data_IF_675451431326
#
_entry.id   IF_675451431326
#
_cell.length_a   1.000
_cell.length_b   1.000
_cell.length_c   1.000
_cell.angle_alpha   90.00
_cell.angle_beta   90.00
_cell.angle_gamma   90.00
#
_symmetry.space_group_name_H-M   'P 1'
#
loop_
_entity.id
_entity.type
_entity.pdbx_description
1 polymer ?
#
# COMPACT_ATOMS: atom_id res chain seq x y z
N UNK A 1 -2.60 12.24 28.93
CA UNK A 1 -1.18 12.05 29.64
C UNK A 1 -0.59 12.67 27.80
N UNK A 2 0.74 12.92 27.89
CA UNK A 2 1.19 13.38 26.58
C UNK A 2 0.82 11.37 26.13
N UNK A 3 0.99 11.71 24.57
CA UNK A 3 0.44 10.54 23.90
C UNK A 3 2.47 9.48 23.72
N UNK A 4 2.02 8.70 23.94
CA UNK A 4 3.71 7.57 24.11
C UNK A 4 4.05 7.60 22.49
N UNK A 5 3.79 7.39 21.33
CA UNK A 5 4.10 7.76 19.94
C UNK A 5 3.30 8.69 19.14
N UNK A 6 3.79 8.92 18.18
CA UNK A 6 3.14 9.21 16.78
C UNK A 6 3.33 8.67 15.85
N UNK A 7 2.11 8.31 14.86
CA UNK A 7 1.91 7.63 13.88
C UNK A 7 1.74 8.65 12.90
N UNK A 8 2.74 8.96 11.93
CA UNK A 8 2.58 9.61 10.69
C UNK A 8 2.17 8.40 9.53
N UNK A 9 0.72 9.02 9.33
CA UNK A 9 -0.14 8.27 8.40
C UNK A 9 -0.96 8.93 7.46
N UNK A 10 -1.46 8.51 6.52
CA UNK A 10 -2.20 9.13 5.55
C UNK A 10 -3.56 7.69 4.95
N UNK A 11 -4.54 8.28 4.97
CA UNK A 11 -5.65 7.04 4.71
C UNK A 11 -5.82 7.27 2.90
N UNK A 12 -5.05 7.59 2.19
CA UNK A 12 -4.06 7.21 0.65
C UNK A 12 -3.36 5.95 0.76
N UNK A 13 -2.98 5.82 1.92
CA UNK A 13 -1.18 4.55 1.65
C UNK A 13 -1.59 3.32 2.42
N UNK A 14 -1.72 2.41 1.82
CA UNK A 14 -1.68 1.28 1.97
C UNK A 14 -0.92 0.94 3.32
N UNK A 15 0.17 1.22 3.15
CA UNK A 15 1.09 0.96 4.42
C UNK A 15 0.81 1.21 5.53
N UNK A 16 0.13 2.61 5.31
CA UNK A 16 -0.06 3.38 6.97
C UNK A 16 -1.31 2.50 7.52
N UNK A 17 -2.18 1.70 6.79
CA UNK A 17 -3.25 1.11 7.44
C UNK A 17 -2.30 -0.17 8.00
N UNK A 18 -1.15 -0.55 7.65
CA UNK A 18 -0.67 -1.53 8.30
C UNK A 18 -0.79 -1.79 10.09
N UNK A 19 -0.47 -0.07 10.50
CA UNK A 19 0.05 0.65 11.77
C UNK A 19 -1.78 0.64 12.06
N UNK A 20 -2.95 1.41 11.49
CA UNK A 20 -4.22 0.98 12.09
C UNK A 20 -4.59 -0.14 12.31
N UNK A 21 -4.44 -1.15 11.25
CA UNK A 21 -4.67 -2.62 11.49
C UNK A 21 -4.38 -3.36 12.78
N UNK A 22 -3.12 -2.71 13.07
CA UNK A 22 -2.28 -3.39 14.54
C UNK A 22 -2.57 -2.57 15.83
N UNK A 23 -2.92 -1.47 15.43
CA UNK A 23 -3.51 -0.57 16.80
C UNK A 23 -5.12 -1.08 17.08
N UNK A 24 -5.80 -1.42 16.09
CA UNK A 24 -7.26 -2.01 16.67
C UNK A 24 -6.83 -2.82 16.75
N UNK A 25 -6.54 -4.36 16.63
CA UNK A 25 -6.07 -5.74 16.84
C UNK A 25 -5.72 -5.84 18.29
N UNK A 26 -4.18 -4.50 18.58
CA UNK A 26 -3.98 -4.84 19.95
C UNK A 26 -4.76 -3.55 20.99
N UNK A 27 -5.67 -3.46 20.68
CA UNK A 27 -6.70 -2.42 21.28
C UNK A 27 -6.10 -1.24 22.17
N UNK A 28 -5.27 -0.82 21.44
CA UNK A 28 -4.10 0.57 22.18
C UNK A 28 -5.00 1.33 22.39
N UNK A 29 -4.94 2.20 23.38
CA UNK A 29 -5.83 3.48 23.69
C UNK A 29 -5.67 4.45 23.20
N UNK A 30 -6.84 5.06 22.37
CA UNK A 30 -6.08 6.61 21.68
C UNK A 30 -5.59 7.96 22.40
N UNK A 31 -6.07 7.56 23.53
CA UNK A 31 -4.92 8.55 24.74
C UNK A 31 -3.45 7.78 24.49
N UNK A 32 -2.69 6.80 24.02
CA UNK A 32 -1.86 6.45 23.76
C UNK A 32 -0.60 7.06 22.72
N UNK A 33 -1.43 7.15 21.64
CA UNK A 33 -0.32 7.97 20.30
C UNK A 33 -1.43 9.44 19.55
N UNK A 34 -0.55 9.77 18.98
CA UNK A 34 -1.19 10.45 18.06
C UNK A 34 -1.09 10.60 16.52
N UNK A 35 -2.32 10.66 16.06
CA UNK A 35 -2.50 10.09 14.28
C UNK A 35 -1.62 11.57 13.56
N UNK A 36 -0.82 11.43 12.57
CA UNK A 36 -0.64 13.06 11.90
C UNK A 36 -0.71 12.51 10.73
N UNK A 37 -1.67 13.13 9.95
CA UNK A 37 -1.95 13.15 8.47
C UNK A 37 -0.77 13.49 7.82
N UNK A 38 -0.51 13.09 6.97
CA UNK A 38 0.77 13.65 5.67
C UNK A 38 0.20 13.18 4.21
N UNK A 39 -0.63 14.66 3.97
CA UNK A 39 -1.16 14.88 2.93
C UNK A 39 -0.96 14.57 1.73
N UNK A 40 -1.02 12.70 1.03
CA UNK A 40 -0.30 12.66 -0.06
C UNK A 40 -0.60 13.15 -1.46
N UNK A 41 -1.80 13.59 -1.43
CA UNK A 41 -2.42 13.91 -2.62
C UNK A 41 -1.74 15.57 -3.25
N UNK A 42 -1.17 16.13 -2.08
CA UNK A 42 -0.40 17.76 -2.41
C UNK A 42 1.29 17.41 -2.05
N UNK A 43 1.52 16.15 -1.97
CA UNK A 43 3.17 15.89 -1.88
C UNK A 43 3.54 15.73 -0.52
N UNK A 44 2.38 16.08 0.45
CA UNK A 44 3.18 15.97 1.99
C UNK A 44 4.18 15.69 2.32
N UNK A 45 4.43 14.19 2.06
CA UNK A 45 5.28 13.45 2.21
C UNK A 45 6.56 13.75 2.02
N UNK A 46 6.76 14.68 0.95
CA UNK A 46 8.23 15.38 0.28
C UNK A 46 8.35 16.94 0.77
N UNK A 47 7.76 17.32 1.70
CA UNK A 47 8.03 18.35 3.24
C UNK A 47 9.28 17.95 3.75
N UNK A 48 10.39 19.04 3.72
CA UNK A 48 11.43 18.97 4.32
C UNK A 48 11.45 18.17 5.94
N UNK A 49 10.46 19.23 6.73
CA UNK A 49 10.53 18.45 7.82
C UNK A 49 9.98 17.02 8.11
N UNK A 50 9.39 16.45 7.19
CA UNK A 50 8.62 15.17 7.20
C UNK A 50 9.94 14.43 6.92
N UNK A 51 11.01 14.63 5.82
CA UNK A 51 12.02 14.04 4.79
C UNK A 51 13.46 13.60 6.43
N UNK A 52 12.95 14.47 7.12
CA UNK A 52 14.13 14.39 8.49
C UNK A 52 13.52 13.33 9.41
N UNK A 53 12.03 13.03 9.00
CA UNK A 53 11.19 11.91 9.91
C UNK A 53 11.24 10.93 9.14
N UNK A 54 11.25 10.53 7.93
CA UNK A 54 11.41 9.50 6.88
C UNK A 54 12.06 9.99 5.51
N UNK A 55 13.11 9.75 5.58
CA UNK A 55 14.26 10.30 4.00
C UNK A 55 13.86 9.19 2.94
N UNK A 56 12.94 8.37 3.19
CA UNK A 56 12.44 7.85 1.73
C UNK A 56 10.77 8.37 1.29
N UNK A 57 10.89 9.58 1.93
CA UNK A 57 9.31 10.28 1.79
C UNK A 57 8.38 9.68 1.27
N UNK A 58 7.94 8.30 2.24
CA UNK A 58 6.86 7.68 2.21
C UNK A 58 6.30 7.69 3.49
N UNK A 59 5.01 6.66 3.94
CA UNK A 59 4.43 6.53 4.92
C UNK A 59 4.33 5.56 5.74
N UNK A 60 3.83 4.89 6.01
CA UNK A 60 4.01 5.29 7.63
C UNK A 60 5.51 5.74 8.20
N UNK A 61 4.88 6.56 9.34
CA UNK A 61 6.16 6.24 9.96
C UNK A 61 5.71 7.00 11.39
N UNK A 62 7.07 6.27 12.27
CA UNK A 62 6.24 6.44 13.75
C UNK A 62 7.39 6.89 14.89
N UNK A 63 7.49 8.04 15.31
CA UNK A 63 8.21 8.66 16.42
C UNK A 63 7.63 8.21 17.69
N UNK A 64 8.59 7.98 18.83
CA UNK A 64 8.42 8.05 20.11
C UNK A 64 9.74 8.19 21.01
N UNK A 65 9.09 9.10 22.13
CA UNK A 65 10.30 8.89 23.34
C UNK A 65 11.04 7.98 23.75
N UNK A 66 10.49 6.41 23.31
CA UNK A 66 11.75 5.44 23.65
C UNK A 66 12.31 4.91 22.59
N UNK A 67 12.18 5.41 21.34
CA UNK A 67 12.77 5.21 20.36
C UNK A 67 14.35 6.43 19.83
N UNK A 68 15.21 5.45 19.50
CA UNK A 68 16.76 6.52 19.19
C UNK A 68 16.70 7.07 18.05
N UNK A 69 15.70 6.42 17.02
CA UNK A 69 14.98 7.17 15.70
C UNK A 69 13.78 6.41 15.37
N UNK A 70 13.31 7.59 14.45
CA UNK A 70 11.88 7.01 13.77
C UNK A 70 11.88 5.73 13.40
N UNK A 71 10.97 5.27 13.40
CA UNK A 71 10.62 3.83 12.63
C UNK A 71 9.70 4.19 11.26
N UNK A 72 10.27 3.65 10.05
CA UNK A 72 10.22 4.04 8.76
C UNK A 72 9.59 2.86 8.04
N UNK A 73 9.32 1.49 8.50
CA UNK A 73 9.27 0.66 7.69
C UNK A 73 8.08 -0.28 8.17
N UNK A 74 6.96 -0.33 7.26
CA UNK A 74 5.51 -0.90 7.95
C UNK A 74 5.83 -2.56 8.73
N UNK A 75 6.12 -3.29 8.46
CA UNK A 75 6.96 -4.44 9.40
C UNK A 75 7.72 -3.75 10.80
N UNK A 76 8.62 -3.20 10.98
CA UNK A 76 9.27 -2.70 11.87
C UNK A 76 7.54 -2.00 12.62
N UNK A 77 7.17 -1.18 12.04
CA UNK A 77 5.93 -0.52 13.14
C UNK A 77 4.98 -1.45 13.49
N UNK A 78 4.67 -2.12 12.64
CA UNK A 78 3.53 -3.03 12.93
C UNK A 78 4.16 -3.91 14.19
N UNK A 79 5.48 -4.63 14.47
CA UNK A 79 6.36 -4.78 15.40
C UNK A 79 6.86 -4.38 17.04
N UNK A 80 6.45 -2.81 16.54
CA UNK A 80 6.64 -1.61 17.59
C UNK A 80 5.30 -1.76 18.19
N UNK A 81 4.05 -1.48 17.34
CA UNK A 81 2.61 -1.68 18.26
C UNK A 81 2.36 -3.06 18.76
N UNK A 82 3.01 -4.12 18.12
CA UNK A 82 2.60 -5.10 18.64
C UNK A 82 3.14 -5.92 19.69
N UNK A 83 4.46 -5.15 20.85
CA UNK A 83 4.88 -5.19 21.44
C UNK A 83 4.54 -4.63 23.01
N UNK A 84 2.71 -3.92 22.59
CA UNK A 84 2.15 -3.36 23.68
C UNK A 84 1.59 -4.20 23.75
N UNK A 85 1.23 -4.21 25.37
CA UNK A 85 0.09 -5.06 26.14
C UNK A 85 -0.89 -5.61 25.68
N UNK A 86 -0.97 -6.77 25.68
CA UNK A 86 -2.48 -7.58 24.36
C UNK A 86 -2.22 -9.10 24.57
N UNK A 87 -3.46 -9.98 24.85
CA UNK A 87 -2.88 -11.09 25.01
C UNK A 87 -2.02 -11.87 23.62
N UNK A 88 -2.76 -11.39 22.14
CA UNK A 88 -2.10 -12.30 20.84
C UNK A 88 -1.21 -11.24 20.23
N UNK A 89 -0.13 -11.98 20.08
CA UNK A 89 1.03 -11.28 19.28
C UNK A 89 0.58 -11.53 18.13
N UNK A 90 0.90 -10.92 17.10
CA UNK A 90 0.92 -10.54 15.28
C UNK A 90 2.29 -11.38 15.03
N UNK A 91 3.17 -10.83 15.63
CA UNK A 91 4.76 -11.77 15.07
C UNK A 91 4.70 -13.31 15.49
N UNK A 92 4.95 -14.00 15.21
CA UNK A 92 4.61 -15.61 15.48
C UNK A 92 5.68 -15.93 16.00
N UNK A 93 6.09 -16.49 16.76
CA UNK A 93 7.27 -17.16 17.88
C UNK A 93 7.65 -18.15 17.60
N UNK A 94 6.72 -19.56 16.94
CA UNK A 94 6.77 -20.54 16.04
C UNK A 94 7.43 -20.76 14.74
N UNK A 95 8.78 -21.09 14.61
CA UNK A 95 9.73 -21.37 13.42
C UNK A 95 8.78 -21.68 12.00
N UNK A 96 8.02 -22.62 12.53
CA UNK A 96 7.00 -22.89 11.53
C UNK A 96 5.78 -22.59 10.90
N UNK A 97 5.45 -21.48 11.58
CA UNK A 97 4.29 -20.43 11.18
C UNK A 97 5.11 -19.13 10.53
N UNK A 98 6.30 -18.83 11.36
CA UNK A 98 6.89 -17.73 10.36
C UNK A 98 7.45 -18.14 9.20
N UNK A 99 8.14 -19.80 8.99
CA UNK A 99 8.46 -20.29 7.18
C UNK A 99 6.72 -19.95 6.60
N UNK A 100 6.14 -20.30 7.39
CA UNK A 100 4.80 -19.94 5.87
C UNK A 100 4.47 -17.79 5.90
N UNK A 101 4.53 -17.35 7.21
CA UNK A 101 4.51 -15.84 7.16
C UNK A 101 5.36 -15.53 5.75
N UNK A 102 6.89 -15.43 6.02
CA UNK A 102 7.97 -14.83 5.74
C UNK A 102 7.79 -14.58 4.23
N UNK A 103 7.10 -15.89 3.33
CA UNK A 103 7.33 -15.82 1.92
C UNK A 103 6.04 -15.35 1.29
N UNK A 104 4.86 -14.79 2.53
CA UNK A 104 3.93 -14.09 2.02
C UNK A 104 4.23 -12.78 1.88
N UNK A 105 4.60 -12.19 3.17
CA UNK A 105 5.67 -10.90 3.38
C UNK A 105 6.45 -10.28 2.01
N UNK A 106 7.37 -11.12 1.93
CA UNK A 106 7.86 -11.21 0.30
C UNK A 106 7.42 -10.66 -0.56
N UNK A 107 6.20 -11.40 -0.91
CA UNK A 107 5.74 -11.33 -2.08
C UNK A 107 5.20 -10.19 -1.94
N UNK A 108 4.32 -9.82 -1.18
CA UNK A 108 3.26 -8.26 -1.17
C UNK A 108 4.52 -6.88 -1.24
N UNK A 109 5.55 -7.40 -0.93
CA UNK A 109 6.56 -6.25 -0.46
C UNK A 109 7.43 -5.76 -1.62
N UNK A 110 7.05 -6.99 -3.16
CA UNK A 110 7.99 -6.99 -3.95
C UNK A 110 7.99 -6.47 -5.44
N UNK A 111 8.32 -5.25 -5.84
CA UNK A 111 8.52 -5.06 -6.72
C UNK A 111 6.86 -4.94 -7.71
N UNK A 112 6.91 -5.95 -8.65
CA UNK A 112 5.70 -6.93 -8.66
C UNK A 112 4.09 -6.55 -8.23
N UNK A 113 4.34 -6.73 -7.10
CA UNK A 113 3.28 -6.42 -6.38
C UNK A 113 2.71 -5.13 -5.71
N UNK A 114 3.62 -3.96 -6.42
CA UNK A 114 3.43 -2.52 -5.96
C UNK A 114 2.05 -2.01 -7.26
N UNK A 115 0.63 -2.17 -6.54
CA UNK A 115 -0.49 -1.38 -6.73
C UNK A 115 -0.51 -0.12 -7.44
N UNK A 116 0.54 0.45 -7.44
CA UNK A 116 1.11 1.49 -8.49
C UNK A 116 0.63 0.90 -9.85
N UNK A 117 0.52 0.05 -9.97
CA UNK A 117 0.42 -0.63 -11.79
C UNK A 117 -1.30 -0.65 -11.69
N UNK A 118 -2.23 -0.76 -11.04
CA UNK A 118 -3.07 -0.79 -11.12
C UNK A 118 -3.94 0.75 -11.08
N UNK A 119 -3.27 1.61 -9.74
CA UNK A 119 -3.30 2.75 -9.75
C UNK A 119 -3.02 3.60 -10.96
N UNK A 120 -1.85 3.62 -11.70
CA UNK A 120 -1.35 4.66 -12.38
C UNK A 120 -0.93 4.86 -13.48
N UNK A 121 -1.07 2.87 -14.01
CA UNK A 121 -0.24 2.66 -15.31
C UNK A 121 -1.69 2.06 -16.21
N UNK A 122 -1.25 2.47 -17.99
CA UNK A 122 -2.41 2.21 -18.78
C UNK A 122 -1.87 1.31 -19.74
N UNK A 123 -2.86 0.81 -20.54
CA UNK A 123 -2.28 -0.84 -21.47
C UNK A 123 -2.78 -0.31 -23.02
N UNK A 124 -3.53 0.83 -23.04
CA UNK A 124 -4.02 1.68 -24.45
C UNK A 124 -4.03 3.24 -24.29
N UNK A 125 -4.72 3.46 -25.29
CA UNK A 125 -4.66 4.78 -25.87
C UNK A 125 -6.30 5.38 -24.60
N UNK A 126 -7.21 4.25 -24.86
CA UNK A 126 -8.38 4.52 -23.86
C UNK A 126 -8.17 4.71 -22.40
N UNK A 127 -7.31 3.49 -21.69
CA UNK A 127 -7.25 3.71 -20.47
C UNK A 127 -6.43 4.81 -20.05
N UNK A 128 -5.58 5.15 -20.69
CA UNK A 128 -4.31 6.62 -20.53
C UNK A 128 -5.42 8.04 -21.18
N UNK A 129 -6.13 8.12 -21.82
CA UNK A 129 -7.32 9.13 -21.44
C UNK A 129 -8.24 8.80 -20.55
N UNK A 130 -8.41 7.51 -20.49
CA UNK A 130 -9.21 7.82 -18.62
C UNK A 130 -8.40 8.08 -17.32
N UNK A 131 -7.31 7.95 -17.33
CA UNK A 131 -6.28 8.34 -16.51
C UNK A 131 -5.72 9.74 -16.42
N UNK A 132 -5.27 10.23 -17.76
CA UNK A 132 -5.86 12.19 -18.23
C UNK A 132 -6.66 12.84 -17.73
N UNK A 133 -7.94 11.74 -17.52
CA UNK A 133 -9.03 12.98 -17.05
C UNK A 133 -9.53 12.51 -15.76
N UNK A 134 -8.76 11.39 -15.22
CA UNK A 134 -8.97 11.48 -13.75
C UNK A 134 -8.27 12.08 -12.68
N UNK A 135 -8.73 11.85 -11.26
CA UNK A 135 -7.89 13.00 -10.18
C UNK A 135 -6.62 11.97 -10.53
N UNK A 136 -5.93 11.12 -11.06
CA UNK A 136 -4.68 10.73 -10.57
C UNK A 136 -3.80 11.38 -11.31
N UNK A 137 -4.17 12.46 -12.20
CA UNK A 137 -3.46 13.04 -13.44
C UNK A 137 -3.15 14.21 -11.86
N UNK A 138 -3.98 14.76 -11.29
CA UNK A 138 -4.11 15.74 -10.32
C UNK A 138 -2.75 15.38 -9.07
N UNK A 139 -3.23 14.11 -9.15
CA UNK A 139 -2.28 13.52 -8.00
C UNK A 139 -0.82 13.31 -8.64
N UNK A 140 -0.07 13.11 -9.57
CA UNK A 140 0.84 13.03 -10.27
C UNK A 140 1.24 14.24 -10.70
N UNK A 141 0.55 15.04 -11.39
CA UNK A 141 1.02 16.79 -11.07
C UNK A 141 1.38 17.41 -10.24
N UNK A 142 0.48 17.41 -9.36
CA UNK A 142 0.43 18.24 -7.76
C UNK A 142 2.07 17.60 -6.78
N UNK A 143 1.91 16.21 -7.01
CA UNK A 143 3.43 15.59 -6.78
C UNK A 143 4.61 16.39 -7.35
N UNK A 144 4.89 15.93 -8.73
CA UNK A 144 5.67 16.36 -9.32
C UNK A 144 6.57 18.10 -9.25
N UNK A 145 4.79 19.36 -9.15
CA UNK A 145 5.27 20.29 -9.21
C UNK A 145 5.33 20.61 -7.34
N UNK A 146 5.61 19.52 -6.60
CA UNK A 146 5.77 20.04 -4.96
C UNK A 146 7.39 19.38 -5.22
N UNK A 147 7.52 18.29 -5.60
CA UNK A 147 9.07 17.90 -5.99
C UNK A 147 9.89 18.76 -6.28
N UNK A 148 9.86 19.82 -7.50
CA UNK A 148 10.25 20.87 -8.26
C UNK A 148 10.35 22.02 -7.33
N UNK A 149 9.68 22.32 -6.46
CA UNK A 149 9.88 23.49 -5.98
C UNK A 149 10.59 23.25 -4.84
N UNK A 150 10.34 21.92 -4.10
CA UNK A 150 11.87 21.41 -3.08
C UNK A 150 12.86 21.55 -3.51
N UNK A 151 13.53 20.99 -4.90
CA UNK A 151 14.59 20.59 -5.79
C UNK A 151 14.59 22.48 -6.12
N UNK A 152 14.17 22.98 -6.11
CA UNK A 152 14.60 24.46 -6.68
C UNK A 152 14.59 25.51 -4.99
N UNK A 153 14.45 24.76 -4.04
CA UNK A 153 14.94 25.68 -2.89
C UNK A 153 16.04 24.77 -2.39
N UNK A 154 16.47 23.60 -2.90
CA UNK A 154 17.13 23.01 -2.09
C UNK A 154 17.82 22.38 -2.94
N UNK A 155 19.17 22.57 -4.18
CA UNK A 155 19.39 21.88 -5.37
C UNK A 155 19.89 20.57 -4.78
N UNK A 156 20.86 20.89 -3.87
CA UNK A 156 21.77 20.05 -3.12
C UNK A 156 21.26 18.82 -2.23
N UNK A 157 20.36 18.95 -1.98
CA UNK A 157 19.22 17.43 -0.89
C UNK A 157 19.33 16.55 -1.99
N UNK A 158 19.84 15.11 -1.28
CA UNK A 158 20.16 13.75 -2.04
C UNK A 158 18.55 13.47 -2.45
N UNK A 159 17.41 13.86 -1.66
CA UNK A 159 15.88 13.21 -1.82
C UNK A 159 15.59 13.80 -3.80
N UNK A 160 15.90 14.92 -3.39
CA UNK A 160 14.94 15.88 -4.41
C UNK A 160 15.07 15.73 -5.76
N UNK A 161 16.33 16.14 -6.06
CA UNK A 161 16.62 15.53 -7.62
C UNK A 161 16.65 14.61 -8.21
N UNK A 162 16.82 13.03 -7.67
CA UNK A 162 16.21 12.02 -7.99
C UNK A 162 14.60 11.21 -8.10
N UNK A 163 13.90 11.60 -7.41
CA UNK A 163 12.24 11.88 -7.36
C UNK A 163 11.82 12.68 -8.23
N UNK A 164 12.17 13.92 -8.58
CA UNK A 164 11.56 15.10 -9.48
C UNK A 164 11.74 14.08 -10.88
N UNK A 165 13.06 13.40 -11.01
CA UNK A 165 12.94 12.55 -12.25
C UNK A 165 11.95 11.35 -12.34
N UNK A 166 12.09 10.81 -11.26
CA UNK A 166 11.16 9.47 -10.94
C UNK A 166 9.80 9.50 -11.33
N UNK A 167 9.16 11.05 -10.63
CA UNK A 167 7.84 11.36 -10.83
C UNK A 167 7.96 12.16 -12.55
N UNK A 168 8.37 12.67 -12.73
CA UNK A 168 8.37 13.39 -13.76
C UNK A 168 8.27 12.03 -15.23
N UNK A 169 9.12 11.13 -15.05
CA UNK A 169 8.59 10.32 -15.76
C UNK A 169 7.28 9.64 -16.03
N UNK A 170 6.77 9.51 -14.82
CA UNK A 170 5.03 8.70 -14.90
C UNK A 170 4.53 10.27 -15.37
N UNK A 171 4.42 11.33 -14.70
CA UNK A 171 3.69 12.74 -14.88
C UNK A 171 3.99 13.15 -16.51
N UNK A 172 4.78 12.94 -17.04
CA UNK A 172 4.85 13.28 -18.72
C UNK A 172 4.14 12.62 -19.44
N UNK A 173 3.76 10.98 -19.12
CA UNK A 173 2.34 10.24 -19.84
C UNK A 173 0.82 11.02 -19.57
N UNK A 174 0.63 11.79 -18.23
CA UNK A 174 -0.25 11.65 -17.76
C UNK A 174 -0.55 13.09 -18.41
N UNK A 175 0.05 14.25 -18.96
CA UNK A 175 0.11 15.70 -19.74
C UNK A 175 0.64 15.63 -20.50
N UNK A 176 1.22 15.31 -21.79
CA UNK A 176 1.29 14.66 -23.15
C UNK A 176 0.23 14.16 -23.92
N UNK A 177 -0.13 14.55 -25.27
CA UNK A 177 -0.98 14.14 -26.16
C UNK A 177 -0.37 12.66 -26.27
N UNK A 178 -1.24 11.99 -26.75
CA UNK A 178 -1.12 10.35 -26.47
C UNK A 178 -0.72 10.08 -28.11
N UNK A 179 0.40 9.23 -27.88
CA UNK A 179 1.46 9.60 -29.41
C UNK A 179 2.02 8.30 -29.06
N UNK A 180 3.36 7.89 -30.30
CA UNK A 180 4.05 7.13 -30.54
C UNK A 180 4.85 6.44 -29.00
N UNK A 181 4.65 7.55 -28.43
CA UNK A 181 5.85 7.78 -27.12
C UNK A 181 5.30 6.69 -25.87
N UNK A 182 3.90 6.82 -26.07
CA UNK A 182 3.53 5.89 -24.77
C UNK A 182 3.59 3.92 -25.36
N UNK A 183 3.53 4.12 -26.84
CA UNK A 183 3.64 2.57 -26.88
C UNK A 183 4.58 1.55 -26.17
N UNK A 184 5.51 2.24 -25.63
CA UNK A 184 6.38 1.86 -24.73
C UNK A 184 5.86 1.33 -23.27
N UNK A 185 5.64 2.67 -23.04
CA UNK A 185 4.57 2.71 -21.46
C UNK A 185 3.21 1.87 -21.71
N UNK A 186 3.03 1.70 -22.73
CA UNK A 186 1.72 0.67 -22.63
C UNK A 186 2.12 -0.86 -22.78
N UNK A 187 3.11 -1.39 -23.54
CA UNK A 187 3.90 -2.61 -22.89
C UNK A 187 4.28 -2.48 -21.82
N UNK A 188 5.13 -2.03 -21.45
CA UNK A 188 5.92 -2.23 -20.01
C UNK A 188 4.22 -2.31 -18.96
N UNK A 189 3.28 -1.58 -19.14
CA UNK A 189 2.13 -1.66 -18.18
C UNK A 189 1.57 -2.98 -18.42
N UNK A 190 1.25 -3.25 -19.72
CA UNK A 190 0.78 -4.89 -20.00
C UNK A 190 1.78 -5.88 -19.18
N UNK A 191 2.98 -5.70 -19.42
CA UNK A 191 3.79 -6.88 -18.50
C UNK A 191 3.84 -6.61 -17.32
N UNK A 192 3.92 -5.49 -16.40
CA UNK A 192 3.46 -5.28 -14.86
C UNK A 192 2.17 -6.00 -15.16
N UNK A 193 1.32 -5.47 -15.57
CA UNK A 193 -0.34 -6.17 -15.45
C UNK A 193 -0.32 -7.93 -14.98
N UNK A 194 0.53 -8.69 -15.79
CA UNK A 194 1.24 -9.70 -15.77
C UNK A 194 1.26 -10.61 -14.81
N UNK A 195 2.50 -9.33 -14.25
CA UNK A 195 3.17 -9.81 -12.98
C UNK A 195 2.47 -9.66 -11.84
N UNK A 196 1.90 -8.83 -12.34
CA UNK A 196 0.83 -8.68 -10.24
C UNK A 196 -0.43 -9.41 -10.61
N UNK A 197 -0.62 -10.07 -11.73
CA UNK A 197 -1.58 -11.32 -11.86
C UNK A 197 -0.75 -12.60 -11.15
N UNK A 198 0.61 -13.18 -11.59
CA UNK A 198 1.45 -14.08 -11.18
C UNK A 198 1.22 -13.86 -9.69
N UNK A 199 1.95 -12.37 -8.71
CA UNK A 199 1.35 -12.37 -7.18
C UNK A 199 0.53 -12.56 -7.10
N UNK A 200 -1.06 -12.37 -7.48
CA UNK A 200 -2.10 -12.95 -6.86
C UNK A 200 -2.17 -14.50 -7.03
N UNK A 201 -1.68 -15.19 -8.33
CA UNK A 201 -1.79 -16.41 -8.01
C UNK A 201 -0.63 -17.09 -6.86
N UNK A 202 0.40 -16.76 -6.70
CA UNK A 202 1.26 -17.11 -5.64
C UNK A 202 1.11 -16.98 -4.39
N UNK A 203 0.61 -15.39 -3.68
CA UNK A 203 -0.11 -15.75 -3.13
C UNK A 203 -1.16 -16.15 -2.67
N UNK A 204 -2.23 -16.64 -3.22
CA UNK A 204 -3.28 -18.05 -2.90
C UNK A 204 -2.41 -19.18 -3.42
N UNK A 205 -1.24 -19.91 -3.66
CA UNK A 205 -0.53 -20.68 -3.58
C UNK A 205 -0.12 -20.91 -2.47
N UNK A 206 0.15 -19.58 -1.66
CA UNK A 206 0.98 -19.65 -0.15
C UNK A 206 0.19 -19.95 0.76
N UNK A 207 -1.15 -19.46 0.79
CA UNK A 207 -2.00 -19.28 1.86
C UNK A 207 -2.63 -20.80 2.28
N UNK A 208 -2.16 -20.70 3.98
CA UNK A 208 -2.80 -22.08 4.89
C UNK A 208 -4.08 -22.14 4.83
N UNK A 209 -4.75 -20.91 5.19
CA UNK A 209 -6.19 -20.94 6.02
C UNK A 209 -5.96 -21.27 7.25
N UNK A 210 -7.23 -20.73 8.00
CA UNK A 210 -8.10 -19.81 7.54
C UNK A 210 -7.47 -18.30 7.56
N UNK A 211 -6.25 -18.54 8.08
CA UNK A 211 -5.38 -16.71 8.06
C UNK A 211 -4.40 -17.36 7.35
N UNK A 212 -3.07 -16.73 6.67
CA UNK A 212 -2.48 -16.18 5.80
C UNK A 212 -1.49 -17.98 6.19
N UNK A 213 -0.81 -17.83 7.34
CA UNK A 213 0.20 -18.50 7.66
C UNK A 213 -0.73 -19.57 8.48
N UNK A 214 -1.79 -20.07 8.98
CA UNK A 214 -2.88 -21.13 9.41
C UNK A 214 -3.80 -20.44 10.73
N UNK A 215 -3.99 -20.80 11.63
CA UNK A 215 -5.34 -20.47 12.44
C UNK A 215 -5.32 -19.43 13.49
N UNK A 216 -4.38 -18.64 13.42
CA UNK A 216 -4.00 -17.17 13.61
C UNK A 216 -3.51 -16.50 12.98
N UNK A 217 -4.26 -14.81 13.66
CA UNK A 217 -4.29 -13.70 12.10
C UNK A 217 -2.54 -13.02 12.76
N UNK A 218 -1.83 -13.07 11.81
CA UNK A 218 0.04 -12.72 11.67
C UNK A 218 0.40 -11.63 10.91
N UNK A 219 0.98 -10.60 11.35
CA UNK A 219 1.52 -9.84 10.58
C UNK A 219 1.61 -9.90 9.07
N UNK A 220 1.88 -11.31 8.23
CA UNK A 220 1.23 -11.20 6.63
C UNK A 220 -0.27 -11.22 7.03
N UNK A 221 -1.09 -11.26 7.42
CA UNK A 221 -2.13 -10.91 7.16
C UNK A 221 -2.30 -9.90 6.67
N UNK A 222 -1.64 -8.70 7.94
CA UNK A 222 -2.19 -7.71 7.89
C UNK A 222 -1.77 -6.60 6.36
N UNK A 223 -0.67 -7.39 6.42
CA UNK A 223 0.59 -6.76 4.99
C UNK A 223 -0.06 -7.21 3.75
N UNK A 224 -0.47 -8.53 3.76
CA UNK A 224 -1.66 -8.83 2.48
C UNK A 224 -2.71 -8.02 2.61
N UNK A 225 -3.46 -8.18 3.61
CA UNK A 225 -4.84 -7.48 3.39
C UNK A 225 -4.83 -6.06 2.99
N UNK A 226 -3.87 -5.07 3.59
CA UNK A 226 -4.22 -3.43 3.07
C UNK A 226 -3.41 -3.66 1.77
N UNK A 227 -2.65 -4.55 1.16
CA UNK A 227 -1.88 -5.01 -0.01
C UNK A 227 -3.43 -4.55 -1.13
N UNK A 228 -3.71 -5.91 -0.62
CA UNK A 228 -5.23 -6.24 -1.40
C UNK A 228 -6.27 -5.69 -1.39
N UNK A 229 -6.33 -4.59 -0.77
CA UNK A 229 -7.60 -3.81 -0.19
C UNK A 229 -7.11 -2.33 -1.46
N UNK A 230 -6.12 -2.27 -0.75
CA UNK A 230 -5.37 -0.85 -2.17
C UNK A 230 -5.79 -1.32 -3.54
N UNK A 231 -5.24 -2.47 -4.05
CA UNK A 231 -6.06 -3.08 -5.26
C UNK A 231 -6.81 -3.32 -5.63
N UNK A 232 -7.91 -3.48 -4.49
CA UNK A 232 -9.22 -3.42 -5.47
C UNK A 232 -9.87 -2.10 -5.24
N UNK A 233 -9.12 -1.08 -4.21
CA UNK A 233 -9.56 0.20 -4.06
C UNK A 233 -9.36 0.79 -6.14
N UNK A 234 -8.04 0.78 -6.30
CA UNK A 234 -7.09 0.76 -7.16
C UNK A 234 -8.03 0.65 -8.84
N UNK A 235 -8.47 -0.42 -8.25
CA UNK A 235 -9.25 -1.16 -9.45
C UNK A 235 -10.78 -0.42 -9.78
N UNK A 236 -11.28 0.34 -8.79
CA UNK A 236 -12.84 0.95 -8.79
C UNK A 236 -13.48 0.15 -8.12
N UNK A 237 -13.20 -0.94 -7.55
CA UNK A 237 -14.29 -1.62 -6.84
C UNK A 237 -14.71 -0.59 -5.57
N UNK A 238 -16.34 -0.80 -5.78
CA UNK A 238 -17.48 -0.40 -4.84
C UNK A 238 -16.90 -0.42 -3.27
N UNK A 239 -16.42 0.61 -2.48
CA UNK A 239 -16.00 0.61 -1.19
C UNK A 239 -17.04 -0.42 -0.17
N UNK A 240 -18.31 -0.66 -0.70
CA UNK A 240 -19.01 -1.33 0.46
C UNK A 240 -19.25 -3.12 -0.15
N UNK A 241 -18.77 -3.35 -1.31
CA UNK A 241 -18.27 -4.93 -1.98
C UNK A 241 -17.08 -5.17 -2.15
N UNK A 242 -16.32 -4.97 -0.62
CA UNK A 242 -14.88 -5.85 -0.85
C UNK A 242 -14.60 -6.73 -1.17
N UNK A 243 -15.79 -7.86 -0.97
CA UNK A 243 -15.80 -9.34 -1.48
C UNK A 243 -16.25 -9.72 -2.34
N UNK A 244 -16.23 -8.99 -3.69
CA UNK A 244 -16.75 -8.83 -4.72
C UNK A 244 -14.97 -8.34 -5.66
N UNK A 245 -14.30 -9.52 -5.98
CA UNK A 245 -13.11 -9.52 -6.93
C UNK A 245 -13.25 -8.98 -8.45
N UNK A 246 -14.53 -8.89 -8.89
CA UNK A 246 -14.88 -9.20 -10.33
C UNK A 246 -14.17 -7.85 -11.13
N UNK A 247 -14.30 -6.66 -10.24
CA UNK A 247 -13.84 -5.42 -10.96
C UNK A 247 -12.25 -5.65 -10.87
N UNK A 248 -11.51 -6.02 -10.17
CA UNK A 248 -10.05 -6.31 -10.20
C UNK A 248 -9.72 -7.35 -11.23
N UNK A 249 -10.96 -8.65 -11.39
CA UNK A 249 -10.31 -9.99 -12.12
C UNK A 249 -10.46 -9.35 -13.79
N UNK A 250 -11.74 -8.37 -13.65
CA UNK A 250 -11.92 -8.21 -15.38
C UNK A 250 -10.71 -6.74 -15.71
N UNK A 251 -10.25 -6.56 -14.93
CA UNK A 251 -9.07 -4.92 -14.95
C UNK A 251 -7.94 -6.13 -15.26
N UNK A 252 -7.78 -7.04 -14.86
CA UNK A 252 -6.26 -7.75 -14.95
C UNK A 252 -6.69 -8.53 -16.21
N UNK A 253 -7.66 -9.12 -16.16
CA UNK A 253 -8.17 -10.03 -17.87
C UNK A 253 -7.86 -9.36 -18.93
N UNK A 254 -7.70 -7.86 -19.02
CA UNK A 254 -7.16 -7.78 -20.72
C UNK A 254 -5.78 -7.62 -20.61
N UNK A 255 -5.05 -8.08 -19.50
CA UNK A 255 -3.64 -8.47 -19.85
C UNK A 255 -3.25 -10.00 -19.85
N UNK A 256 -4.49 -10.54 -19.18
CA UNK A 256 -4.15 -12.36 -18.45
C UNK A 256 -5.58 -12.90 -18.77
N UNK A 257 -6.60 -13.07 -20.07
CA UNK A 257 -7.76 -13.55 -20.41
C UNK A 257 -8.45 -14.39 -19.53
N UNK A 258 -7.52 -15.39 -18.59
CA UNK A 258 -7.95 -16.34 -17.59
C UNK A 258 -7.70 -16.17 -16.36
N UNK A 259 -7.89 -14.89 -16.41
CA UNK A 259 -7.49 -14.52 -14.79
C UNK A 259 -8.80 -14.60 -13.81
N UNK A 260 -8.31 -14.81 -12.87
CA UNK A 260 -9.57 -15.27 -11.55
C UNK A 260 -8.54 -15.22 -10.23
N UNK A 261 -9.13 -14.73 -9.72
CA UNK A 261 -8.71 -14.81 -7.68
C UNK A 261 -8.87 -16.21 -7.63
N UNK A 262 -7.99 -16.65 -7.04
CA UNK A 262 -8.13 -18.03 -6.15
C UNK A 262 -8.58 -18.32 -5.30
N UNK A 263 -9.26 -19.51 -5.10
CA UNK A 263 -10.20 -19.71 -3.92
C UNK A 263 -9.52 -19.76 -2.56
N UNK A 264 -8.70 -20.28 -2.36
CA UNK A 264 -7.78 -19.44 -0.65
C UNK A 264 -7.66 -18.45 -0.72
N UNK A 265 -7.42 -17.65 -1.77
CA UNK A 265 -7.42 -15.92 -1.33
C UNK A 265 -9.11 -15.20 -1.10
N UNK A 266 -9.71 -15.87 -1.53
CA UNK A 266 -11.29 -15.39 -1.39
C UNK A 266 -11.58 -16.28 0.15
N UNK A 267 -11.27 -17.23 0.14
CA UNK A 267 -11.52 -17.98 1.84
C UNK A 267 -10.91 -17.11 2.64
N UNK A 268 -9.59 -16.92 2.69
CA UNK A 268 -8.57 -15.51 3.35
C UNK A 268 -9.25 -14.86 3.73
N UNK A 269 -9.73 -13.53 2.69
CA UNK A 269 -10.49 -12.79 2.57
C UNK A 269 -11.25 -12.38 3.55
N UNK A 270 -12.52 -13.29 3.36
CA UNK A 270 -13.39 -13.23 3.97
C UNK A 270 -13.49 -13.64 5.47
N UNK A 271 -12.12 -14.72 5.73
CA UNK A 271 -12.40 -15.20 7.38
C UNK A 271 -11.19 -13.57 7.62
N UNK A 272 -10.48 -13.02 7.08
CA UNK A 272 -9.72 -11.29 7.86
C UNK A 272 -10.98 -10.09 8.08
N UNK A 273 -11.70 -9.83 6.70
CA UNK A 273 -12.89 -9.18 7.22
C UNK A 273 -13.55 -9.37 7.96
N UNK A 274 -13.86 -10.99 8.37
CA UNK A 274 -14.84 -11.05 9.38
C UNK A 274 -14.28 -10.58 10.86
N UNK A 275 -12.87 -10.17 11.12
CA UNK A 275 -11.96 -9.70 12.70
C UNK A 275 -12.61 -8.33 12.60
N UNK A 276 -12.55 -7.99 14.15
CA UNK A 276 -13.13 -6.52 14.58
C UNK A 276 -11.58 -5.80 13.95
N UNK A 277 -10.80 -5.99 14.25
CA UNK A 277 -9.37 -4.81 13.92
C UNK A 277 -9.76 -4.79 12.82
N UNK A 278 -10.18 -5.84 11.14
CA UNK A 278 -10.62 -5.31 10.21
C UNK A 278 -12.08 -4.29 10.03
N UNK A 279 -12.96 -4.91 10.71
CA UNK A 279 -14.17 -4.09 10.76
C UNK A 279 -14.17 -2.39 11.63
N UNK A 280 -13.10 -2.02 12.40
CA UNK A 280 -12.67 -0.64 12.76
C UNK A 280 -11.93 0.07 12.22
N UNK A 281 -11.00 -0.41 11.07
CA UNK A 281 -10.19 0.21 10.05
C UNK A 281 -10.83 0.61 8.94
N UNK A 282 -11.57 -0.40 8.43
CA UNK A 282 -12.11 -0.94 7.48
C UNK A 282 -14.09 -0.28 7.40
N UNK A 283 -14.42 0.36 7.71
CA UNK A 283 -15.45 0.74 8.74
C UNK A 283 -16.83 0.79 7.40
N UNK A 284 -16.58 0.85 5.93
CA UNK A 284 -17.61 1.15 4.91
C UNK A 284 -17.42 -0.10 4.03
N UNK A 285 -16.37 -1.16 4.70
CA UNK A 285 -15.99 -2.12 3.66
C UNK A 285 -16.72 -3.58 4.07
N UNK A 286 -17.17 -3.50 5.66
CA UNK A 286 -17.87 -4.69 6.22
C UNK A 286 -19.39 -4.05 6.36
#
# INVERSE_FOLDING_TARGET
>A
MAPQFTVYTSAASQWAQVAHLALAQKGVPEDKYDLKEIALMTGGNFDPEYIKVNPNGTVPSITSPSLDKPLIQSLDILRYIDAFEGESTLVPSDPAVKAKAQPILDLVHSDDASTNTILLLARDAEEMKGKQNSFFKDFVGARQARLEKEQAADPSHPFYGPKVQENGGLNKFYTTEIGEEHNKFFKNSDDAFKAFAQVLDKLDSLLVLPYAAGDSVTEADFHATVWLAHALFGAGTDATQIQDFSVLEKLIQKSVPSFTIGDKTRQWWASIAATDAFKKVYPTLH
#
